data_IF_734746024549
#
_entry.id   IF_734746024549
#
_cell.length_a   1.000
_cell.length_b   1.000
_cell.length_c   1.000
_cell.angle_alpha   90.00
_cell.angle_beta   90.00
_cell.angle_gamma   90.00
#
_symmetry.space_group_name_H-M   'P 1'
#
loop_
_entity.id
_entity.type
_entity.pdbx_description
1 polymer ?
#
# COMPACT_ATOMS: atom_id res chain seq x y z
N UNK A 1 29.45 -24.84 -24.07
CA UNK A 1 28.16 -24.70 -24.56
C UNK A 1 27.54 -24.18 -23.35
N UNK A 2 27.49 -22.85 -22.63
CA UNK A 2 27.52 -21.64 -21.57
C UNK A 2 25.44 -22.21 -21.47
N UNK A 3 25.38 -23.05 -20.84
CA UNK A 3 23.89 -22.97 -20.33
C UNK A 3 23.00 -21.64 -20.18
N UNK A 4 22.72 -20.70 -20.88
CA UNK A 4 21.65 -19.56 -20.51
C UNK A 4 20.77 -20.04 -20.23
N UNK A 5 20.72 -19.78 -18.23
CA UNK A 5 19.38 -19.97 -17.53
C UNK A 5 18.41 -18.83 -18.14
N UNK A 6 17.53 -19.53 -19.32
CA UNK A 6 16.64 -18.65 -19.48
C UNK A 6 15.81 -17.84 -18.70
N UNK A 7 16.14 -16.75 -17.90
CA UNK A 7 15.37 -16.01 -17.09
C UNK A 7 13.35 -15.86 -17.40
N UNK A 8 13.29 -16.85 -16.74
CA UNK A 8 11.52 -16.49 -16.77
C UNK A 8 11.29 -15.05 -16.45
N UNK A 9 10.68 -14.70 -17.64
CA UNK A 9 10.04 -13.33 -17.83
C UNK A 9 8.67 -13.59 -17.25
N UNK A 10 8.08 -12.80 -16.66
CA UNK A 10 6.90 -12.60 -15.77
C UNK A 10 5.74 -12.49 -16.46
N UNK A 11 4.42 -12.94 -16.46
CA UNK A 11 3.62 -12.89 -17.20
C UNK A 11 2.66 -11.98 -16.80
N UNK A 12 1.17 -11.58 -17.15
CA UNK A 12 0.34 -10.32 -16.50
C UNK A 12 -0.19 -10.76 -15.42
N UNK A 13 -0.54 -11.91 -15.25
CA UNK A 13 -0.89 -12.22 -13.66
C UNK A 13 -0.04 -11.63 -12.77
N UNK A 14 1.25 -11.88 -12.92
CA UNK A 14 2.04 -10.80 -11.51
C UNK A 14 1.62 -9.71 -11.34
N UNK A 15 1.63 -9.07 -12.48
CA UNK A 15 1.02 -7.57 -12.51
C UNK A 15 -0.37 -7.06 -11.89
N UNK A 16 -1.26 -8.00 -12.26
CA UNK A 16 -2.49 -7.82 -12.14
C UNK A 16 -2.38 -8.59 -10.49
N UNK A 17 -2.35 -9.11 -9.98
CA UNK A 17 -2.28 -9.62 -8.74
C UNK A 17 -1.78 -8.81 -7.06
N UNK A 18 -0.76 -8.08 -7.74
CA UNK A 18 0.22 -6.92 -7.49
C UNK A 18 -0.80 -5.65 -7.18
N UNK A 19 -1.11 -5.28 -8.52
CA UNK A 19 -2.23 -4.30 -8.26
C UNK A 19 -3.08 -4.21 -7.31
N UNK A 20 -4.57 -5.16 -7.86
CA UNK A 20 -5.44 -5.95 -6.63
C UNK A 20 -5.14 -5.85 -5.47
N UNK A 21 -3.71 -6.35 -4.87
CA UNK A 21 -3.09 -6.64 -3.01
C UNK A 21 -2.71 -4.75 -3.03
N UNK A 22 -2.34 -3.80 -3.72
CA UNK A 22 -1.93 -2.90 -3.08
C UNK A 22 -3.43 -1.91 -3.35
N UNK A 23 -4.59 -2.41 -3.89
CA UNK A 23 -5.59 -0.97 -3.76
C UNK A 23 -6.42 -1.31 -2.98
N UNK A 24 -6.75 -2.82 -2.63
CA UNK A 24 -7.15 -3.72 -1.66
C UNK A 24 -6.47 -3.09 0.09
N UNK A 25 -7.05 -1.62 0.57
CA UNK A 25 -6.17 -1.67 1.36
C UNK A 25 -6.99 -1.44 3.15
N UNK A 26 -6.63 -1.34 3.74
CA UNK A 26 -7.25 -1.05 5.55
C UNK A 26 -8.34 -0.17 5.21
N UNK A 27 -8.69 0.82 4.62
CA UNK A 27 -9.92 1.96 4.16
C UNK A 27 -10.52 0.67 4.09
N UNK A 28 -10.67 0.11 3.24
CA UNK A 28 -11.71 -1.46 2.67
C UNK A 28 -12.43 -2.15 4.15
N UNK A 29 -11.67 -2.30 4.78
CA UNK A 29 -11.94 -3.06 6.29
C UNK A 29 -12.49 -1.79 7.21
N UNK A 30 -12.12 -1.02 7.43
CA UNK A 30 -11.62 -0.17 8.99
C UNK A 30 -12.85 0.86 8.41
N UNK A 31 -12.81 1.47 7.07
CA UNK A 31 -13.54 2.62 7.19
C UNK A 31 -15.19 2.35 6.44
N UNK A 32 -14.87 1.56 5.27
CA UNK A 32 -16.11 1.32 4.51
C UNK A 32 -17.29 1.15 5.27
N UNK A 33 -17.53 0.34 6.31
CA UNK A 33 -18.53 0.29 7.19
C UNK A 33 -19.09 1.47 8.38
N UNK A 34 -18.03 2.67 8.15
CA UNK A 34 -18.14 3.85 8.97
C UNK A 34 -19.11 4.57 7.91
N UNK A 35 -18.71 4.93 6.48
CA UNK A 35 -18.85 5.49 5.39
C UNK A 35 -20.27 5.19 5.33
N UNK A 36 -20.46 3.32 4.86
CA UNK A 36 -22.34 3.30 4.83
C UNK A 36 -22.99 3.74 6.06
N UNK A 37 -22.43 3.96 7.13
CA UNK A 37 -23.62 3.99 8.78
C UNK A 37 -23.38 5.67 8.39
N UNK A 38 -22.79 6.44 8.05
CA UNK A 38 -22.88 8.12 8.07
C UNK A 38 -23.02 8.67 6.67
N UNK A 39 -22.97 8.27 6.18
CA UNK A 39 -23.70 9.04 4.47
C UNK A 39 -24.38 7.83 3.79
N UNK A 40 -24.73 6.96 4.00
CA UNK A 40 -26.01 6.00 3.88
C UNK A 40 -24.85 5.05 2.36
N UNK A 41 -25.81 4.54 2.29
CA UNK A 41 -25.11 3.28 0.78
C UNK A 41 -25.14 3.92 -0.53
N UNK A 42 -25.83 5.18 -1.05
CA UNK A 42 -26.05 5.98 -1.82
C UNK A 42 -24.89 6.79 -1.80
N UNK A 43 -24.97 7.25 -1.01
CA UNK A 43 -23.96 8.36 -0.79
C UNK A 43 -22.53 7.91 -0.62
N UNK A 44 -22.27 6.48 -0.08
CA UNK A 44 -20.87 6.08 -0.36
C UNK A 44 -21.06 5.33 -1.64
N UNK A 45 -21.83 5.01 -2.41
CA UNK A 45 -21.43 4.33 -3.98
C UNK A 45 -21.21 5.75 -4.47
N UNK A 46 -21.78 7.08 -4.49
CA UNK A 46 -21.47 8.25 -5.21
C UNK A 46 -19.78 8.55 -4.72
N UNK A 47 -19.64 8.46 -4.04
CA UNK A 47 -18.45 8.64 -3.29
C UNK A 47 -17.45 7.62 -4.18
N UNK A 48 -17.45 6.35 -4.02
CA UNK A 48 -16.89 5.67 -4.89
C UNK A 48 -16.64 5.87 -6.39
N UNK A 49 -17.69 6.19 -6.89
CA UNK A 49 -17.62 7.05 -8.21
C UNK A 49 -16.94 8.02 -8.67
N UNK A 50 -17.02 8.84 -7.56
CA UNK A 50 -15.90 9.86 -7.74
C UNK A 50 -14.58 9.51 -7.86
N UNK A 51 -14.30 8.63 -6.95
CA UNK A 51 -13.35 8.16 -7.01
C UNK A 51 -12.35 7.47 -7.82
N UNK A 52 -13.26 6.78 -8.87
CA UNK A 52 -13.22 6.26 -9.61
C UNK A 52 -12.66 6.73 -11.59
N UNK A 53 -13.61 8.17 -10.78
CA UNK A 53 -13.84 9.28 -12.07
C UNK A 53 -12.13 9.73 -12.43
N UNK A 54 -11.42 9.45 -11.44
CA UNK A 54 -9.94 9.61 -10.94
C UNK A 54 -8.85 9.13 -11.14
N UNK A 55 -9.46 8.07 -10.71
CA UNK A 55 -8.51 6.70 -11.24
C UNK A 55 -8.50 6.06 -12.31
N UNK A 56 -9.74 6.10 -12.88
CA UNK A 56 -9.80 5.04 -14.58
C UNK A 56 -9.12 5.87 -15.44
N UNK A 57 -9.38 7.56 -16.05
CA UNK A 57 -8.75 7.90 -16.86
C UNK A 57 -7.14 7.83 -16.47
N UNK A 58 -6.08 7.75 -14.92
CA UNK A 58 -5.10 7.90 -14.92
C UNK A 58 -4.65 6.55 -14.90
N UNK A 59 -5.15 5.40 -15.15
CA UNK A 59 -4.79 4.31 -15.17
C UNK A 59 -4.71 4.23 -16.89
N UNK A 60 -5.37 4.91 -17.36
CA UNK A 60 -5.64 5.03 -19.22
C UNK A 60 -4.48 5.22 -19.39
N UNK A 61 -4.02 6.57 -18.88
CA UNK A 61 -2.64 7.22 -19.33
C UNK A 61 -1.60 6.22 -18.74
N UNK A 62 -1.60 6.28 -18.04
CA UNK A 62 -0.19 4.99 -17.97
C UNK A 62 0.03 4.13 -18.75
N UNK A 63 -1.09 3.47 -19.53
CA UNK A 63 -1.01 2.21 -19.81
C UNK A 63 -0.97 2.85 -21.36
N UNK A 64 -1.21 4.21 -21.41
CA UNK A 64 -0.74 4.91 -22.96
C UNK A 64 0.75 5.18 -22.58
N UNK A 65 1.39 5.73 -21.88
CA UNK A 65 2.40 6.23 -21.29
C UNK A 65 3.72 4.70 -21.38
N UNK A 66 2.98 3.65 -20.84
CA UNK A 66 3.51 2.45 -21.07
C UNK A 66 4.10 1.57 -22.28
N UNK A 67 3.49 2.18 -23.45
CA UNK A 67 3.27 1.56 -24.54
C UNK A 67 3.54 2.22 -25.51
N UNK A 68 4.37 3.65 -24.96
CA UNK A 68 4.91 4.46 -26.18
C UNK A 68 6.29 4.28 -26.22
N UNK A 69 7.17 3.69 -25.30
CA UNK A 69 8.13 3.81 -25.22
C UNK A 69 9.06 2.03 -25.17
N UNK A 70 10.16 1.93 -25.51
CA UNK A 70 10.62 0.27 -25.20
C UNK A 70 11.13 0.12 -23.72
N UNK A 71 9.88 -0.17 -23.27
CA UNK A 71 10.19 -0.22 -21.28
C UNK A 71 11.57 -1.28 -20.86
N UNK A 72 12.34 -0.63 -20.25
CA UNK A 72 13.78 -1.21 -19.91
C UNK A 72 13.42 -1.34 -18.60
N UNK A 73 14.49 -2.19 -18.31
CA UNK A 73 14.83 -2.31 -16.77
C UNK A 73 14.52 -0.50 -15.78
N UNK A 74 13.87 -0.59 -14.97
CA UNK A 74 13.28 0.36 -14.18
C UNK A 74 11.94 1.22 -13.44
N UNK A 75 11.15 0.25 -13.39
CA UNK A 75 9.71 0.45 -13.07
C UNK A 75 8.77 1.92 -13.58
N UNK A 76 8.05 2.60 -12.59
CA UNK A 76 7.35 3.61 -13.16
C UNK A 76 7.94 4.84 -13.27
N UNK A 77 9.07 5.01 -12.40
CA UNK A 77 9.52 6.40 -12.49
C UNK A 77 10.53 6.54 -13.90
N UNK A 78 10.87 5.38 -14.03
CA UNK A 78 11.65 5.38 -15.55
C UNK A 78 11.20 5.43 -16.09
N UNK A 79 9.77 4.79 -16.72
CA UNK A 79 8.77 4.98 -17.85
C UNK A 79 8.64 6.55 -17.99
N UNK A 80 8.01 7.15 -17.15
CA UNK A 80 7.68 8.43 -16.92
C UNK A 80 8.58 9.48 -17.39
N UNK A 81 9.82 9.44 -16.19
CA UNK A 81 11.39 10.43 -17.21
C UNK A 81 11.44 10.15 -18.72
N UNK A 82 11.27 8.94 -18.91
CA UNK A 82 11.98 9.10 -20.04
C UNK A 82 10.77 9.08 -21.41
N UNK A 83 9.80 9.24 -21.06
CA UNK A 83 8.20 9.27 -21.85
C UNK A 83 8.23 11.23 -21.48
N UNK A 84 8.37 11.88 -20.18
CA UNK A 84 8.04 13.33 -20.52
C UNK A 84 9.00 13.99 -20.36
N UNK A 85 10.44 12.84 -20.00
CA UNK A 85 11.96 14.12 -19.82
C UNK A 85 11.78 14.50 -18.30
N UNK A 86 12.85 15.13 -18.17
CA UNK A 86 13.50 14.79 -16.57
C UNK A 86 12.88 15.86 -16.06
N UNK A 87 12.43 17.41 -16.78
CA UNK A 87 11.89 18.22 -15.49
C UNK A 87 10.48 17.67 -15.03
N UNK A 88 9.15 17.60 -16.22
CA UNK A 88 8.17 16.75 -15.75
C UNK A 88 8.53 15.47 -14.95
N UNK A 89 9.18 14.35 -15.39
CA UNK A 89 9.90 13.12 -14.53
C UNK A 89 9.91 13.13 -13.49
N UNK A 90 10.74 14.02 -12.94
CA UNK A 90 11.24 14.71 -11.46
C UNK A 90 10.72 15.16 -10.85
N UNK A 91 9.46 15.72 -10.97
CA UNK A 91 8.12 16.59 -10.32
C UNK A 91 7.09 15.51 -10.06
N UNK A 92 6.55 14.83 -10.81
CA UNK A 92 5.59 13.64 -10.60
C UNK A 92 6.55 12.72 -9.74
N UNK A 93 8.17 12.18 -10.01
CA UNK A 93 8.53 11.59 -9.30
C UNK A 93 8.85 11.86 -7.60
N UNK A 94 8.81 13.01 -7.45
CA UNK A 94 8.90 14.00 -5.94
C UNK A 94 7.84 13.44 -5.60
N UNK A 95 6.02 13.76 -5.96
CA UNK A 95 5.16 13.99 -5.97
C UNK A 95 4.61 12.17 -5.68
N UNK A 96 5.31 10.96 -6.16
CA UNK A 96 5.18 9.73 -5.88
C UNK A 96 5.75 9.21 -4.83
N UNK A 97 7.12 9.78 -4.51
CA UNK A 97 7.81 9.28 -3.17
C UNK A 97 7.29 10.20 -2.30
N UNK A 98 6.56 11.17 -2.41
CA UNK A 98 5.72 11.59 -0.91
C UNK A 98 4.52 11.05 -0.65
N UNK A 99 3.90 10.72 -1.83
CA UNK A 99 2.58 9.56 -1.70
C UNK A 99 2.98 8.16 -0.87
N UNK A 100 3.71 7.75 -1.35
CA UNK A 100 4.14 6.38 -0.64
C UNK A 100 4.87 6.57 0.56
N UNK A 101 5.88 7.97 0.93
CA UNK A 101 6.13 7.85 2.21
C UNK A 101 4.87 8.07 3.50
N UNK A 102 3.82 8.21 2.87
CA UNK A 102 2.35 9.25 3.74
C UNK A 102 1.79 7.59 3.96
N UNK A 103 2.05 7.08 2.69
CA UNK A 103 1.05 5.79 2.59
C UNK A 103 1.65 5.01 3.87
N UNK A 104 2.74 4.46 3.79
CA UNK A 104 3.42 4.03 4.91
C UNK A 104 2.52 3.82 6.28
N UNK A 105 2.93 5.20 6.25
CA UNK A 105 2.69 5.95 7.44
C UNK A 105 1.28 5.38 7.93
N UNK A 106 0.66 5.78 6.84
CA UNK A 106 -1.12 5.74 7.04
C UNK A 106 -1.54 4.15 7.20
N UNK A 107 -0.73 3.26 6.59
CA UNK A 107 -1.24 1.75 6.63
C UNK A 107 -0.67 1.56 7.64
N UNK A 108 1.06 1.99 8.79
CA UNK A 108 1.13 1.29 10.22
C UNK A 108 0.06 1.78 10.52
N UNK A 109 -0.34 3.22 10.56
CA UNK A 109 -1.42 3.42 11.63
C UNK A 109 -2.97 2.68 11.51
N UNK A 110 -3.51 2.35 10.37
CA UNK A 110 -4.43 1.77 10.32
C UNK A 110 -4.16 -0.38 10.54
N UNK A 111 -3.08 -0.53 10.88
CA UNK A 111 -2.78 -1.58 11.06
C UNK A 111 -2.65 -2.03 12.71
N UNK A 112 -2.44 -0.60 13.78
CA UNK A 112 -2.06 -0.16 15.18
C UNK A 112 -3.93 -0.42 15.23
N UNK A 113 -4.68 0.60 14.16
CA UNK A 113 -5.97 0.70 14.54
C UNK A 113 -7.18 -0.92 14.58
N UNK A 114 -6.37 -1.56 13.46
CA UNK A 114 -7.08 -3.26 13.88
C UNK A 114 -6.97 -3.91 15.10
N UNK A 115 -5.66 -3.45 15.67
CA UNK A 115 -5.70 -4.46 17.30
C UNK A 115 -6.41 -3.36 18.17
N UNK A 116 -6.91 -2.41 18.27
CA UNK A 116 -7.61 -1.92 18.91
C UNK A 116 -8.76 -2.75 19.64
N UNK A 117 -9.63 -3.01 19.18
CA UNK A 117 -10.73 -4.00 19.60
C UNK A 117 -10.31 -5.03 20.03
N UNK A 118 -8.85 -5.86 19.73
CA UNK A 118 -8.61 -6.95 20.63
C UNK A 118 -8.20 -6.77 22.05
N UNK A 119 -6.94 -5.08 22.37
CA UNK A 119 -6.71 -4.82 23.27
C UNK A 119 -8.03 -4.81 24.52
N UNK A 120 -9.00 -4.02 23.73
CA UNK A 120 -10.48 -3.38 24.28
C UNK A 120 -10.97 -4.85 24.96
N UNK A 121 -10.85 -5.80 24.16
CA UNK A 121 -11.29 -6.83 24.64
C UNK A 121 -10.39 -7.86 26.06
N UNK A 122 -8.82 -7.38 26.05
CA UNK A 122 -8.26 -8.02 26.58
C UNK A 122 -8.45 -7.05 28.55
N UNK A 123 -8.19 -5.82 28.24
CA UNK A 123 -8.88 -4.91 28.87
C UNK A 123 -9.64 -5.26 29.63
N UNK A 124 -11.01 -5.69 29.61
CA UNK A 124 -12.13 -6.07 29.68
C UNK A 124 -12.22 -7.21 30.31
N UNK A 125 -11.36 -8.08 30.23
CA UNK A 125 -11.76 -9.41 30.51
C UNK A 125 -10.76 -9.53 32.08
N UNK A 126 -9.26 -9.16 31.23
CA UNK A 126 -8.12 -8.84 32.65
C UNK A 126 -8.45 -7.81 33.16
N UNK A 127 -8.51 -7.45 34.22
CA UNK A 127 -8.36 -6.33 35.54
C UNK A 127 -6.87 -6.30 35.14
N UNK A 128 -6.22 -5.21 34.26
CA UNK A 128 -4.94 -5.01 33.84
C UNK A 128 -4.71 -3.91 35.38
N UNK A 129 -3.26 -4.08 35.78
CA UNK A 129 -2.78 -2.89 36.41
C UNK A 129 -2.76 -1.71 35.56
N UNK A 130 -3.43 -0.41 36.25
CA UNK A 130 -3.23 0.68 35.55
C UNK A 130 -2.12 1.18 34.35
N UNK A 131 -0.71 0.57 35.35
CA UNK A 131 -0.11 0.87 33.90
C UNK A 131 0.01 0.11 32.49
N UNK A 132 -0.24 -1.03 32.76
CA UNK A 132 -0.45 -2.08 31.57
C UNK A 132 -1.87 -1.40 30.43
N UNK A 133 -2.80 -1.08 31.48
CA UNK A 133 -3.99 -0.58 30.73
C UNK A 133 -3.40 0.97 30.02
N UNK A 134 -2.75 1.43 30.35
CA UNK A 134 -2.26 2.48 29.65
C UNK A 134 -1.12 2.71 28.46
N UNK A 135 -0.56 1.35 28.54
CA UNK A 135 0.74 1.09 27.33
C UNK A 135 -0.60 0.77 26.12
N UNK A 136 -1.40 -0.22 26.63
CA UNK A 136 -2.45 -1.16 25.81
C UNK A 136 -3.29 0.25 25.13
N UNK A 137 -3.63 0.77 25.80
CA UNK A 137 -4.77 2.21 25.05
C UNK A 137 -3.82 3.04 24.13
N UNK A 138 -2.49 3.14 23.99
CA UNK A 138 -1.82 3.94 22.95
C UNK A 138 -1.48 3.01 21.87
N UNK A 139 -2.11 3.67 20.96
CA UNK A 139 -2.08 3.16 19.48
C UNK A 139 -0.46 3.01 18.81
N UNK A 140 0.27 3.55 19.51
CA UNK A 140 1.76 3.78 19.17
C UNK A 140 2.38 2.40 19.68
N UNK A 141 1.61 1.91 20.78
CA UNK A 141 2.40 0.22 21.20
C UNK A 141 2.18 -0.30 20.30
N UNK A 142 1.56 -0.77 19.35
CA UNK A 142 1.41 -1.52 18.00
C UNK A 142 2.21 -0.71 16.79
N UNK A 143 1.95 0.70 16.66
CA UNK A 143 2.77 0.79 15.52
C UNK A 143 4.01 1.49 15.34
N UNK A 144 4.28 1.64 16.60
CA UNK A 144 5.94 2.33 16.57
C UNK A 144 7.12 0.57 16.69
N UNK A 145 6.82 -0.31 17.15
CA UNK A 145 7.57 -1.63 16.72
C UNK A 145 7.07 -2.58 15.81
N UNK A 146 5.88 -2.20 15.18
CA UNK A 146 5.58 -2.57 13.61
C UNK A 146 6.44 -1.76 12.89
N UNK A 147 6.75 -0.29 12.46
CA UNK A 147 7.50 0.07 12.08
C UNK A 147 8.80 0.20 11.74
N UNK A 148 9.28 0.01 13.70
CA UNK A 148 10.61 -0.48 13.51
C UNK A 148 11.23 -1.98 12.93
N UNK A 149 10.19 -3.44 13.30
CA UNK A 149 10.35 -4.24 12.56
C UNK A 149 10.55 -4.38 11.20
N UNK A 150 9.30 -3.66 10.44
CA UNK A 150 9.24 -3.66 8.93
C UNK A 150 10.25 -2.97 8.66
N UNK A 151 11.07 -1.96 9.29
CA UNK A 151 11.94 -0.93 8.51
C UNK A 151 13.42 -1.90 8.62
N UNK A 152 12.98 -2.52 10.05
CA UNK A 152 14.91 -3.45 10.55
C UNK A 152 14.48 -4.86 9.30
N UNK A 153 13.60 -5.17 8.82
CA UNK A 153 13.53 -6.32 7.70
C UNK A 153 13.67 -5.83 6.03
N UNK A 154 12.75 -4.79 5.92
CA UNK A 154 13.41 -4.10 4.56
C UNK A 154 15.33 -3.65 4.50
N UNK A 155 15.47 -3.10 5.72
CA UNK A 155 17.35 -2.86 5.48
C UNK A 155 17.87 -4.05 5.55
N UNK A 156 17.69 -5.32 6.46
CA UNK A 156 18.25 -6.36 6.42
C UNK A 156 17.94 -7.23 4.98
N UNK A 157 16.90 -7.44 4.65
CA UNK A 157 16.50 -8.81 3.49
C UNK A 157 16.57 -8.25 2.33
N UNK A 158 15.93 -6.76 2.26
CA UNK A 158 15.39 -6.24 0.79
C UNK A 158 14.16 -6.21 0.76
N UNK A 159 13.80 -5.38 -0.44
CA UNK A 159 12.20 -5.21 -0.92
C UNK A 159 11.69 -6.50 -1.53
N UNK A 160 13.00 -7.28 -1.89
CA UNK A 160 12.60 -8.63 -2.75
C UNK A 160 11.08 -9.62 -1.43
N UNK A 161 12.06 -9.33 -0.63
CA UNK A 161 10.70 -10.27 0.84
C UNK A 161 9.49 -9.83 0.17
N UNK A 162 9.36 -8.76 0.04
CA UNK A 162 7.42 -7.80 0.49
C UNK A 162 6.62 -8.43 -1.49
N UNK A 163 7.77 -8.63 -2.62
CA UNK A 163 7.36 -9.27 -3.84
C UNK A 163 7.60 -10.77 -3.97
N UNK A 164 7.99 -11.25 -2.94
CA UNK A 164 8.54 -12.99 -2.50
C UNK A 164 7.03 -13.32 -1.73
N UNK A 165 6.70 -12.54 -0.74
CA UNK A 165 5.39 -12.29 -0.01
C UNK A 165 4.12 -12.53 -0.75
N UNK A 166 3.94 -11.41 -1.62
CA UNK A 166 2.84 -11.64 -2.35
C UNK A 166 2.33 -12.83 -3.48
N UNK A 167 3.54 -13.19 -3.53
CA UNK A 167 3.17 -14.65 -4.16
C UNK A 167 2.56 -15.94 -3.77
N UNK A 168 2.92 -15.73 -2.18
CA UNK A 168 2.68 -16.67 -1.13
C UNK A 168 0.97 -16.76 -1.04
N UNK A 169 0.64 -15.49 -1.13
CA UNK A 169 -1.02 -14.78 -0.21
C UNK A 169 -1.34 -15.59 -1.91
#
# INVERSE_FOLDING_TARGET
MSTQQQARKFGTAPVFFTAISTILGAIMFLRFGFAVGNVGLVGTIMIILIGHAVTIPTAMAIAEIATNQKVEGGGEYYIVSRSFGLVIGSSIGIALYFSQAISVAFYIMAFSEAFSSFFDWILNTYQAPSAIAWLLEKKQTVSVPALFILTSIVLTKGADLGVKALYVV
#
